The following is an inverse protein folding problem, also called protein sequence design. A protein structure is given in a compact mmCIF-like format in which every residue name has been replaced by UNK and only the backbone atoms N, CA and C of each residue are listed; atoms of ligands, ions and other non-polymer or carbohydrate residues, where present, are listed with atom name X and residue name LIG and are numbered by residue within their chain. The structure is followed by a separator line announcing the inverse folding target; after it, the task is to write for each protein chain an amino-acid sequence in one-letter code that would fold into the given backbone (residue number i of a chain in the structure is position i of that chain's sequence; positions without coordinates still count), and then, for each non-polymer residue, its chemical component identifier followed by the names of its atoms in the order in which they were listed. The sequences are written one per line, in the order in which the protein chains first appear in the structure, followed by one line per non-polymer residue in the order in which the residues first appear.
data_IF_588516103623
#
_entry.id   IF_588516103623
#
_cell.length_a   1.000
_cell.length_b   1.000
_cell.length_c   1.000
_cell.angle_alpha   90.00
_cell.angle_beta   90.00
_cell.angle_gamma   90.00
#
_symmetry.space_group_name_H-M   'P 1'
#
loop_
_entity.id
_entity.type
_entity.pdbx_description
1 polymer ?
#
# COMPACT_ATOMS: atom_id res chain seq x y z
N UNK A 1 -27.03 0.63 18.38
CA UNK A 1 -26.80 1.72 19.98
C UNK A 1 -25.83 2.58 19.97
N UNK A 2 -24.09 2.10 20.55
CA UNK A 2 -23.64 3.41 20.24
C UNK A 2 -23.25 4.46 19.73
N UNK A 3 -23.38 3.68 17.96
CA UNK A 3 -22.63 4.29 16.89
C UNK A 3 -23.91 5.38 16.59
N UNK A 4 -25.38 4.82 16.81
CA UNK A 4 -26.30 5.77 16.49
C UNK A 4 -26.37 6.78 17.44
N UNK A 5 -26.31 6.30 19.06
CA UNK A 5 -26.07 7.70 20.22
C UNK A 5 -25.02 8.49 19.82
N UNK A 6 -23.89 8.08 19.10
CA UNK A 6 -23.02 9.20 18.91
C UNK A 6 -22.75 9.79 18.29
N UNK A 7 -23.38 9.42 16.96
CA UNK A 7 -23.59 10.30 15.41
C UNK A 7 -25.10 11.05 15.65
N UNK A 8 -25.79 10.97 16.85
CA UNK A 8 -26.39 11.70 17.14
C UNK A 8 -26.43 12.92 17.95
N UNK A 9 -25.20 13.04 18.75
CA UNK A 9 -24.61 13.57 19.79
C UNK A 9 -23.29 14.61 19.16
N UNK A 10 -22.87 13.99 18.02
CA UNK A 10 -21.83 14.76 17.33
C UNK A 10 -22.39 14.11 15.58
N UNK A 11 -23.35 14.83 14.94
CA UNK A 11 -23.26 15.06 13.69
C UNK A 11 -22.64 15.13 12.62
N UNK A 12 -21.69 16.31 13.18
CA UNK A 12 -20.70 16.36 12.20
C UNK A 12 -19.31 15.72 12.36
N UNK A 13 -19.10 14.50 13.04
CA UNK A 13 -18.21 14.03 13.03
C UNK A 13 -18.34 12.28 11.79
N UNK A 14 -18.13 11.96 11.18
CA UNK A 14 -18.36 10.92 10.21
C UNK A 14 -17.44 9.67 10.43
N UNK A 15 -17.82 9.08 10.31
CA UNK A 15 -16.65 7.91 10.23
C UNK A 15 -15.80 7.37 8.79
N UNK A 16 -14.30 7.38 8.93
CA UNK A 16 -14.14 7.25 7.86
C UNK A 16 -14.16 6.36 7.03
N UNK A 17 -14.68 5.16 7.41
CA UNK A 17 -14.78 4.17 6.88
C UNK A 17 -15.75 3.53 7.17
N UNK A 18 -16.86 3.10 6.41
CA UNK A 18 -18.38 2.30 6.30
C UNK A 18 -17.94 1.11 7.01
N UNK A 19 -17.39 0.79 8.16
CA UNK A 19 -17.55 -0.84 8.49
C UNK A 19 -18.68 -1.29 9.82
N UNK A 20 -19.23 -2.20 9.90
CA UNK A 20 -20.26 -2.09 10.56
C UNK A 20 -19.53 -1.55 12.11
N UNK A 21 -18.44 -1.45 12.90
CA UNK A 21 -18.14 -0.66 13.75
C UNK A 21 -17.08 0.54 12.98
N UNK A 22 -17.27 1.57 13.04
CA UNK A 22 -16.39 2.35 12.78
C UNK A 22 -15.02 2.29 13.53
N UNK A 23 -13.66 2.56 13.23
CA UNK A 23 -12.82 1.99 13.78
C UNK A 23 -11.73 3.86 13.45
N UNK A 24 -12.58 4.57 12.99
CA UNK A 24 -11.95 6.09 12.72
C UNK A 24 -13.28 7.11 12.69
N UNK A 25 -13.27 8.10 13.05
CA UNK A 25 -13.92 9.36 12.87
C UNK A 25 -13.37 10.74 12.30
N UNK A 26 -14.06 11.65 11.37
CA UNK A 26 -13.57 12.67 10.67
C UNK A 26 -14.39 13.80 10.84
N UNK A 27 -13.80 14.88 11.41
CA UNK A 27 -15.23 16.07 10.78
C UNK A 27 -14.87 17.14 12.33
N UNK A 28 -15.49 17.76 12.63
CA UNK A 28 -16.20 18.66 13.26
C UNK A 28 -16.81 18.69 14.75
N UNK A 29 -16.04 19.39 16.12
CA UNK A 29 -16.42 19.51 17.33
C UNK A 29 -16.85 21.05 17.50
N UNK A 30 -17.97 21.49 18.41
CA UNK A 30 -17.93 22.75 18.78
C UNK A 30 -17.50 23.06 20.03
N UNK A 31 -16.54 23.73 20.52
CA UNK A 31 -16.33 23.93 21.55
C UNK A 31 -16.17 25.86 21.61
N UNK A 32 -16.69 26.10 23.05
CA UNK A 32 -16.94 27.74 23.00
C UNK A 32 -17.33 28.26 22.11
N UNK A 33 -18.81 27.78 21.00
CA UNK A 33 -19.17 28.39 19.85
C UNK A 33 -18.42 28.02 18.50
N UNK A 34 -17.35 27.60 18.56
CA UNK A 34 -16.02 27.53 17.89
C UNK A 34 -16.12 26.16 17.18
N UNK A 35 -16.45 26.02 15.93
CA UNK A 35 -16.01 24.44 14.94
C UNK A 35 -14.54 24.32 15.14
N UNK A 36 -14.21 22.95 15.52
CA UNK A 36 -12.78 22.89 15.31
C UNK A 36 -12.69 21.21 15.07
N UNK A 37 -11.37 21.28 13.93
CA UNK A 37 -11.73 20.14 13.17
C UNK A 37 -10.99 18.92 13.78
N UNK A 38 -11.74 18.05 13.87
CA UNK A 38 -10.92 16.69 14.66
C UNK A 38 -11.08 15.56 14.07
N UNK A 39 -10.00 14.36 14.03
CA UNK A 39 -9.73 13.31 13.90
C UNK A 39 -9.63 12.23 15.02
N UNK A 40 -10.51 11.34 15.22
CA UNK A 40 -10.69 10.59 16.50
C UNK A 40 -10.53 9.06 15.50
N UNK A 41 -9.53 8.26 16.28
CA UNK A 41 -9.19 7.26 16.44
C UNK A 41 -9.33 6.25 17.11
N UNK A 42 -10.62 5.41 17.31
CA UNK A 42 -10.98 4.52 17.83
C UNK A 42 -10.85 2.70 17.74
N UNK A 43 -9.93 2.14 17.88
CA UNK A 43 -9.83 0.32 17.46
C UNK A 43 -10.50 -0.02 18.17
N UNK A 44 -11.00 0.24 19.18
CA UNK A 44 -11.67 -0.60 20.11
C UNK A 44 -13.03 0.06 20.60
N UNK A 45 -13.69 0.68 19.48
CA UNK A 45 -15.16 1.66 19.83
C UNK A 45 -16.48 0.65 20.35
N UNK A 46 -16.85 1.38 21.38
CA UNK A 46 -17.25 2.51 21.71
C UNK A 46 -16.23 2.72 23.19
N UNK A 47 -14.98 1.43 23.78
CA UNK A 47 -14.65 1.97 24.62
C UNK A 47 -13.06 2.67 24.46
N UNK A 48 -12.49 3.28 24.94
CA UNK A 48 -11.56 4.73 24.74
C UNK A 48 -10.21 3.82 24.91
N UNK A 49 -9.75 2.44 25.24
CA UNK A 49 -8.89 1.44 24.73
C UNK A 49 -8.32 1.67 23.52
N UNK A 50 -7.05 2.75 23.60
CA UNK A 50 -5.65 2.77 21.84
C UNK A 50 -6.79 3.98 21.48
N UNK A 51 -7.21 4.75 21.84
CA UNK A 51 -8.35 6.13 21.65
C UNK A 51 -6.46 6.88 21.48
N UNK A 52 -7.40 7.72 20.03
CA UNK A 52 -6.40 8.87 19.06
C UNK A 52 -7.17 9.89 18.68
N UNK A 53 -7.07 11.34 19.78
CA UNK A 53 -7.52 12.60 19.23
C UNK A 53 -6.83 13.50 18.68
N UNK A 54 -6.75 13.49 17.29
CA UNK A 54 -6.43 15.12 17.06
C UNK A 54 -7.05 16.18 16.44
N UNK A 55 -6.43 17.08 16.66
CA UNK A 55 -6.81 18.47 16.45
C UNK A 55 -5.94 19.15 15.81
N UNK A 56 -7.68 20.19 15.30
CA UNK A 56 -6.56 21.41 14.78
C UNK A 56 -5.79 22.37 15.82
N UNK A 57 -4.90 22.54 15.41
CA UNK A 57 -4.07 23.83 15.86
C UNK A 57 -4.15 24.70 17.27
N UNK A 58 -5.55 24.95 16.97
CA UNK A 58 -6.50 26.68 18.15
C UNK A 58 -6.96 25.15 18.95
N UNK A 59 -7.69 24.57 18.78
CA UNK A 59 -8.30 23.07 19.41
C UNK A 59 -6.45 22.58 20.44
N UNK A 60 -5.39 22.18 19.60
CA UNK A 60 -4.69 21.38 20.09
C UNK A 60 -3.98 22.41 21.96
N UNK A 61 -3.59 23.81 20.97
CA UNK A 61 -3.27 24.70 22.33
C UNK A 61 -4.02 24.80 23.65
N UNK A 62 -5.70 24.49 23.65
CA UNK A 62 -6.74 24.62 24.58
C UNK A 62 -6.67 23.15 25.36
N UNK A 63 -6.09 22.32 24.85
CA UNK A 63 -6.00 20.79 25.23
C UNK A 63 -4.77 21.02 25.58
N UNK A 64 -3.69 21.37 25.52
CA UNK A 64 -2.62 21.64 26.15
C UNK A 64 -2.54 21.99 27.35
N UNK A 65 -3.06 23.06 27.69
CA UNK A 65 -3.47 23.90 29.35
C UNK A 65 -4.64 23.44 29.69
N UNK A 66 -5.52 22.63 29.35
CA UNK A 66 -6.12 21.38 30.17
C UNK A 66 -5.88 19.87 30.32
N UNK A 67 -4.41 19.42 29.87
CA UNK A 67 -3.83 18.02 29.66
C UNK A 67 -3.92 17.30 30.72
N UNK A 68 -3.43 17.87 32.14
CA UNK A 68 -3.86 16.99 33.22
C UNK A 68 -5.11 16.71 33.62
N UNK A 69 -6.26 17.39 33.67
CA UNK A 69 -7.83 17.68 33.90
C UNK A 69 -8.41 16.13 32.67
N UNK A 70 -8.03 16.14 31.62
CA UNK A 70 -8.23 15.20 30.52
C UNK A 70 -7.59 13.92 30.57
N UNK A 71 -6.82 13.76 31.40
CA UNK A 71 -6.11 12.48 31.34
C UNK A 71 -6.85 11.69 32.48
N UNK A 72 -6.82 12.72 33.34
CA UNK A 72 -8.22 12.07 34.67
C UNK A 72 -8.94 11.47 34.38
N UNK A 73 -9.69 12.46 33.13
CA UNK A 73 -11.06 12.10 33.21
C UNK A 73 -10.71 10.89 31.86
N UNK A 74 -9.85 10.90 30.56
CA UNK A 74 -9.89 9.38 30.45
C UNK A 74 -9.83 8.30 30.96
N UNK A 75 -9.23 8.40 32.53
CA UNK A 75 -8.74 7.19 33.32
C UNK A 75 -10.50 7.16 33.90
N UNK A 76 -11.62 7.89 34.10
CA UNK A 76 -12.71 7.54 34.49
C UNK A 76 -13.65 7.24 33.45
N UNK A 77 -13.51 7.54 32.36
CA UNK A 77 -14.34 7.42 31.19
C UNK A 77 -14.32 5.94 31.10
N UNK A 78 -15.75 5.70 30.51
CA UNK A 78 -15.74 3.90 29.84
C UNK A 78 -16.26 4.19 28.23
N UNK A 79 -16.58 5.31 27.93
CA UNK A 79 -16.54 5.30 26.76
C UNK A 79 -16.27 6.86 25.76
N UNK A 80 -16.05 6.22 24.52
CA UNK A 80 -15.69 7.61 23.84
C UNK A 80 -16.53 8.93 24.19
N UNK A 81 -18.29 8.45 24.11
CA UNK A 81 -19.02 9.21 23.99
C UNK A 81 -18.75 10.10 25.20
N UNK A 82 -18.96 9.60 26.35
CA UNK A 82 -18.46 9.59 27.87
C UNK A 82 -17.78 11.15 27.97
N UNK A 83 -16.53 10.78 27.28
CA UNK A 83 -15.20 11.27 27.53
C UNK A 83 -15.37 12.65 26.49
N UNK A 84 -16.00 12.33 25.10
CA UNK A 84 -16.12 13.37 24.07
C UNK A 84 -16.99 14.92 24.80
N UNK A 85 -17.82 14.27 25.48
CA UNK A 85 -18.86 15.54 26.02
C UNK A 85 -18.13 16.06 27.21
N UNK A 86 -16.89 14.97 28.15
CA UNK A 86 -16.24 16.26 29.24
C UNK A 86 -15.33 16.52 28.65
N UNK A 87 -14.68 16.22 27.48
CA UNK A 87 -13.80 16.90 26.64
C UNK A 87 -14.32 18.24 26.20
N UNK A 88 -15.12 18.91 25.76
CA UNK A 88 -15.99 19.74 25.66
C UNK A 88 -16.40 21.00 26.46
N UNK A 89 -16.55 20.32 27.62
CA UNK A 89 -17.01 20.78 28.71
C UNK A 89 -15.61 21.71 29.23
N UNK A 90 -14.88 20.81 29.60
CA UNK A 90 -13.25 20.77 30.21
C UNK A 90 -12.77 22.15 29.42
N UNK A 91 -12.35 21.84 28.03
CA UNK A 91 -11.74 22.81 26.42
C UNK A 91 -12.80 23.83 26.69
N UNK A 92 -13.75 24.25 26.98
CA UNK A 92 -15.00 25.05 26.87
C UNK A 92 -14.99 26.27 27.94
N UNK A 93 -13.98 25.54 29.13
CA UNK A 93 -14.03 26.49 30.58
C UNK A 93 -13.10 27.35 30.50
N UNK A 94 -12.04 27.03 29.98
CA UNK A 94 -10.57 27.98 29.65
C UNK A 94 -10.86 29.80 29.21
N UNK A 95 -10.25 30.43 30.24
CA UNK A 95 -10.52 31.87 30.21
C UNK A 95 -10.06 32.12 28.95
N UNK A 96 -10.84 32.94 27.99
CA UNK A 96 -9.96 33.66 26.95
C UNK A 96 -8.73 34.15 26.70
N UNK A 97 -8.03 34.95 27.77
CA UNK A 97 -7.28 35.51 27.92
C UNK A 97 -5.97 34.93 28.17
N UNK A 98 -5.71 33.64 28.97
CA UNK A 98 -4.77 32.63 28.88
C UNK A 98 -4.07 32.06 27.49
N UNK A 99 -5.73 32.14 26.80
CA UNK A 99 -5.40 31.82 25.58
C UNK A 99 -4.70 32.56 24.16
N UNK A 100 -5.21 34.06 24.09
CA UNK A 100 -4.70 34.62 23.55
C UNK A 100 -3.13 34.71 23.94
N UNK A 101 -2.24 34.83 24.81
CA UNK A 101 -0.76 34.73 25.17
C UNK A 101 0.05 33.32 24.60
N UNK A 102 -1.07 32.12 24.84
CA UNK A 102 -0.46 30.75 24.39
C UNK A 102 -0.71 30.83 22.74
N UNK A 103 -1.57 31.41 22.17
CA UNK A 103 -1.77 31.20 20.95
C UNK A 103 -1.40 32.20 19.76
N UNK A 104 -0.97 33.14 20.73
CA UNK A 104 0.45 34.14 20.09
C UNK A 104 1.41 34.17 20.33
N UNK A 105 2.17 33.45 21.20
CA UNK A 105 3.30 32.59 21.13
C UNK A 105 3.37 31.20 20.15
N UNK A 106 2.33 30.28 20.11
CA UNK A 106 2.13 29.02 19.39
C UNK A 106 1.89 29.89 17.72
N UNK A 107 0.88 30.95 17.45
CA UNK A 107 0.96 31.34 16.07
C UNK A 107 2.33 32.01 15.40
N UNK A 108 3.10 32.69 16.25
CA UNK A 108 4.70 32.75 16.29
C UNK A 108 5.73 31.60 16.19
N UNK A 109 5.22 30.74 16.52
CA UNK A 109 5.99 29.35 16.34
C UNK A 109 5.85 28.94 14.99
N UNK A 110 4.41 28.67 14.87
CA UNK A 110 3.66 28.22 13.47
C UNK A 110 4.24 29.04 12.32
N UNK A 111 4.01 29.76 12.65
CA UNK A 111 4.24 31.13 11.45
C UNK A 111 6.07 31.18 11.31
N UNK A 112 6.74 30.92 12.23
CA UNK A 112 8.20 30.33 11.99
C UNK A 112 8.79 28.68 11.52
N UNK A 113 8.01 27.85 11.55
CA UNK A 113 8.18 26.24 10.94
C UNK A 113 7.77 27.03 9.59
N UNK A 114 6.66 27.02 9.16
CA UNK A 114 6.04 27.46 8.10
C UNK A 114 7.04 28.15 7.05
N UNK A 115 7.05 29.41 7.46
CA UNK A 115 8.09 30.16 6.90
C UNK A 115 9.57 28.91 6.27
N UNK A 116 9.91 28.44 7.61
CA UNK A 116 11.55 27.62 7.38
C UNK A 116 11.12 26.85 6.20
N UNK A 117 9.90 25.93 6.13
CA UNK A 117 9.41 25.01 5.64
C UNK A 117 9.36 25.40 3.90
N UNK A 118 8.71 26.46 3.41
CA UNK A 118 7.85 27.82 2.58
C UNK A 118 9.59 27.96 1.94
N UNK A 119 10.44 28.33 2.75
CA UNK A 119 11.51 28.97 2.32
C UNK A 119 13.05 27.86 1.78
N UNK A 120 12.33 26.35 2.47
CA UNK A 120 13.10 25.32 2.25
C UNK A 120 12.89 24.67 0.54
N UNK A 121 11.24 24.93 0.67
CA UNK A 121 10.57 24.89 -0.73
C UNK A 121 11.02 25.34 -2.06
N UNK A 122 11.36 26.62 -1.70
CA UNK A 122 11.67 27.66 -2.29
C UNK A 122 13.15 27.62 -2.75
N UNK A 123 14.31 27.00 -1.89
CA UNK A 123 15.42 26.43 -2.40
C UNK A 123 15.28 25.52 -3.13
N UNK A 124 14.30 24.54 -2.84
CA UNK A 124 14.42 23.20 -3.35
C UNK A 124 14.03 23.57 -5.12
N UNK A 125 12.70 24.33 -5.27
CA UNK A 125 12.35 25.03 -6.73
C UNK A 125 10.51 24.28 -6.52
N UNK A 126 9.98 24.96 -6.43
CA UNK A 126 8.33 24.86 -6.65
C UNK A 126 8.18 23.91 -8.01
N UNK A 127 9.34 24.44 -9.31
CA UNK A 127 8.60 23.39 -10.10
C UNK A 127 8.98 22.04 -10.31
N UNK A 128 9.31 21.40 -8.85
CA UNK A 128 9.56 19.94 -8.83
C UNK A 128 8.95 19.73 -7.88
N UNK A 129 7.56 20.51 -7.50
CA UNK A 129 6.38 20.30 -6.68
C UNK A 129 5.27 19.80 -6.98
N UNK A 130 4.61 18.82 -7.00
CA UNK A 130 3.76 17.93 -7.86
C UNK A 130 2.29 18.02 -6.80
N UNK A 131 2.56 17.76 -5.11
CA UNK A 131 1.27 17.60 -4.43
C UNK A 131 1.77 18.39 -3.28
N UNK A 132 0.63 19.02 -2.29
CA UNK A 132 1.36 19.40 -1.12
C UNK A 132 -0.41 18.80 -0.35
N UNK A 133 -0.16 18.46 0.96
CA UNK A 133 -1.40 18.33 1.97
C UNK A 133 -2.07 19.38 2.18
N UNK A 134 -3.65 19.29 2.78
CA UNK A 134 -3.23 20.78 2.97
C UNK A 134 -3.40 20.92 4.55
N UNK A 135 -2.44 20.49 5.05
CA UNK A 135 -1.40 20.54 6.82
C UNK A 135 -0.14 20.56 6.69
N UNK A 136 -0.27 20.63 4.96
CA UNK A 136 1.28 20.38 4.86
C UNK A 136 2.39 19.23 6.12
N UNK A 137 1.99 18.23 5.60
CA UNK A 137 2.45 17.47 6.41
C UNK A 137 2.97 16.28 5.74
N UNK A 138 2.41 16.29 4.13
CA UNK A 138 2.70 15.73 2.80
C UNK A 138 3.38 16.31 1.91
N UNK A 139 4.62 16.10 1.28
CA UNK A 139 4.83 17.01 0.03
C UNK A 139 5.56 15.78 -1.11
N UNK A 140 4.97 15.81 -2.24
CA UNK A 140 5.23 14.94 -2.88
C UNK A 140 5.89 15.60 -4.19
N UNK A 141 7.67 15.57 -4.54
CA UNK A 141 8.29 16.17 -5.30
C UNK A 141 7.96 14.97 -6.84
N UNK A 142 8.40 15.55 -7.54
CA UNK A 142 8.62 14.84 -9.43
C UNK A 142 9.68 15.33 -9.47
N UNK A 143 10.94 14.47 -9.96
CA UNK A 143 11.89 15.10 -11.23
C UNK A 143 12.29 14.11 -12.09
N UNK A 144 13.11 14.46 -13.24
CA UNK A 144 13.56 13.71 -13.94
C UNK A 144 14.96 13.10 -14.48
N UNK A 145 15.43 11.92 -14.80
CA UNK A 145 16.59 11.50 -14.91
C UNK A 145 17.30 11.96 -16.54
N UNK A 146 18.12 11.60 -16.65
CA UNK A 146 18.59 12.06 -17.84
C UNK A 146 18.19 11.44 -19.42
N UNK A 147 17.33 9.78 -19.06
CA UNK A 147 16.50 9.71 -19.96
C UNK A 147 14.99 10.52 -19.55
N UNK A 148 14.89 11.45 -19.20
CA UNK A 148 13.21 12.24 -18.94
C UNK A 148 12.45 11.15 -18.03
N UNK A 149 12.64 10.09 -17.59
CA UNK A 149 12.30 9.73 -16.57
C UNK A 149 11.28 10.15 -15.77
N UNK A 150 10.24 10.01 -15.19
CA UNK A 150 9.77 10.94 -13.81
C UNK A 150 10.17 10.26 -12.52
N UNK A 151 10.32 10.35 -12.00
CA UNK A 151 10.53 9.81 -10.19
C UNK A 151 10.00 10.35 -9.59
N UNK A 152 9.38 9.99 -8.53
CA UNK A 152 8.20 10.74 -7.41
C UNK A 152 9.26 10.17 -6.23
N UNK A 153 9.10 11.46 -5.69
CA UNK A 153 9.72 11.52 -3.57
C UNK A 153 8.93 12.07 -2.82
N UNK A 154 8.12 11.39 -1.81
CA UNK A 154 7.14 11.62 -0.88
C UNK A 154 7.33 12.22 0.38
N UNK A 155 7.51 13.37 1.01
CA UNK A 155 8.34 13.63 2.16
C UNK A 155 7.27 13.74 3.00
N UNK A 156 7.32 13.32 4.02
CA UNK A 156 6.51 13.54 5.19
C UNK A 156 7.05 14.52 6.56
N UNK A 157 6.26 15.63 6.32
CA UNK A 157 7.20 16.73 7.73
C UNK A 157 6.24 16.46 8.98
N UNK A 158 7.01 15.88 9.99
CA UNK A 158 6.57 15.53 11.45
C UNK A 158 6.45 17.32 12.12
N UNK A 159 5.46 17.39 13.23
CA UNK A 159 5.49 17.98 13.71
C UNK A 159 6.66 18.66 14.33
N UNK A 160 7.65 18.28 14.59
CA UNK A 160 9.33 18.44 15.35
C UNK A 160 9.32 19.33 14.35
N UNK A 161 9.25 19.45 13.21
CA UNK A 161 9.86 20.10 11.88
C UNK A 161 10.52 21.36 12.15
N UNK A 162 11.64 22.30 12.01
CA UNK A 162 12.84 21.51 11.28
C UNK A 162 14.12 20.66 12.44
N UNK A 163 13.50 20.68 14.05
CA UNK A 163 14.25 19.77 14.62
C UNK A 163 14.62 18.36 14.69
N UNK A 164 13.02 17.61 14.32
CA UNK A 164 12.80 16.86 13.47
C UNK A 164 13.40 16.50 12.28
N UNK A 165 13.71 15.79 11.50
CA UNK A 165 13.78 14.70 10.58
C UNK A 165 12.83 14.47 9.44
N UNK A 166 12.13 15.01 8.56
CA UNK A 166 11.35 14.60 7.87
C UNK A 166 11.45 13.42 7.10
N UNK A 167 10.62 12.40 7.49
CA UNK A 167 10.42 11.27 6.87
C UNK A 167 10.64 10.68 5.37
N UNK A 168 11.30 10.58 4.32
CA UNK A 168 11.22 10.41 2.93
C UNK A 168 11.21 8.92 2.51
N UNK A 169 10.37 8.89 1.80
CA UNK A 169 9.82 7.77 0.77
C UNK A 169 9.86 8.04 -0.85
N UNK A 170 10.91 7.49 -1.91
CA UNK A 170 11.08 7.30 -2.74
C UNK A 170 10.51 6.26 -3.61
N UNK A 171 9.53 6.20 -4.38
CA UNK A 171 9.76 5.41 -5.52
C UNK A 171 11.05 4.32 -5.90
N UNK A 172 12.20 4.00 -5.18
CA UNK A 172 13.16 3.67 -5.54
C UNK A 172 12.89 2.21 -5.25
N UNK A 173 14.12 1.54 -5.84
CA UNK A 173 13.99 -0.04 -5.52
C UNK A 173 15.39 -0.45 -4.38
N UNK A 174 15.59 0.07 -3.69
CA UNK A 174 16.22 0.44 -2.89
C UNK A 174 15.93 1.38 -1.27
N UNK A 175 15.94 1.15 -0.34
CA UNK A 175 15.96 1.95 0.79
C UNK A 175 16.85 3.20 1.22
N UNK A 176 15.99 4.18 1.05
CA UNK A 176 17.48 5.72 1.15
C UNK A 176 17.53 6.02 2.35
N UNK A 177 19.32 5.60 2.75
CA UNK A 177 19.51 6.15 3.68
C UNK A 177 19.61 7.67 3.21
N UNK A 178 19.19 8.45 4.19
CA UNK A 178 19.00 10.51 3.01
C UNK A 178 20.82 10.96 2.93
N UNK A 179 20.78 10.47 1.52
CA UNK A 179 22.18 11.60 0.93
C UNK A 179 22.10 11.26 -0.91
N UNK A 180 20.42 12.57 -1.25
CA UNK A 180 19.76 13.05 -2.60
C UNK A 180 21.62 12.95 -3.02
N UNK A 181 22.01 11.48 -3.95
CA UNK A 181 23.30 11.88 -4.72
C UNK A 181 22.36 11.52 -6.06
N UNK A 182 22.73 12.51 -7.17
CA UNK A 182 22.39 12.08 -9.07
C UNK A 182 23.21 10.85 -9.10
N UNK A 183 24.44 10.10 -7.97
CA UNK A 183 25.20 9.28 -8.36
C UNK A 183 24.27 7.47 -8.26
N UNK A 184 23.30 8.01 -7.03
CA UNK A 184 22.63 6.59 -7.20
C UNK A 184 21.17 7.22 -8.16
N UNK A 185 20.93 7.58 -9.04
CA UNK A 185 20.12 7.53 -9.77
C UNK A 185 20.82 7.10 -11.18
N UNK A 186 22.04 7.71 -11.62
CA UNK A 186 22.65 7.09 -12.31
C UNK A 186 22.93 5.54 -11.89
N UNK A 187 23.47 5.33 -11.26
CA UNK A 187 24.03 3.65 -10.98
C UNK A 187 22.34 2.82 -11.03
N UNK A 188 21.51 3.32 -11.07
CA UNK A 188 20.42 2.55 -11.30
C UNK A 188 19.77 2.54 -12.75
N UNK A 189 20.46 3.33 -14.00
CA UNK A 189 19.53 3.46 -14.93
C UNK A 189 20.22 1.94 -15.87
N UNK A 190 21.01 1.48 -15.75
CA UNK A 190 21.30 -0.06 -16.58
C UNK A 190 19.86 -1.01 -16.30
N UNK A 191 19.39 -0.76 -14.93
CA UNK A 191 18.22 -1.40 -14.32
C UNK A 191 17.15 -1.29 -14.56
N UNK A 192 16.59 -0.19 -14.32
CA UNK A 192 15.03 0.62 -15.17
C UNK A 192 15.41 0.85 -16.65
N UNK A 193 16.67 0.25 -17.58
CA UNK A 193 16.33 0.36 -19.06
C UNK A 193 16.04 -1.47 -19.01
N UNK A 194 16.45 -2.30 -17.99
CA UNK A 194 16.04 -3.46 -18.45
C UNK A 194 14.44 -3.54 -18.13
N UNK A 195 14.00 -3.36 -17.13
CA UNK A 195 13.11 -3.44 -16.90
C UNK A 195 11.83 -2.40 -17.69
N UNK A 196 12.23 -1.43 -18.38
CA UNK A 196 11.41 -0.92 -19.77
C UNK A 196 11.36 -1.87 -20.49
N UNK A 197 12.61 -2.47 -21.38
CA UNK A 197 12.33 -3.20 -22.49
C UNK A 197 11.43 -4.35 -21.75
N UNK A 198 11.56 -4.60 -20.96
CA UNK A 198 10.74 -6.32 -20.12
C UNK A 198 9.23 -6.04 -20.36
N UNK A 199 8.97 -4.53 -19.95
CA UNK A 199 7.64 -3.72 -19.68
C UNK A 199 6.90 -4.30 -21.24
N UNK A 200 7.69 -2.83 -21.52
CA UNK A 200 7.18 -2.91 -23.45
C UNK A 200 7.14 -4.37 -23.75
N UNK A 201 7.86 -5.36 -23.60
CA UNK A 201 7.53 -6.45 -24.50
C UNK A 201 7.12 -7.39 -24.12
N UNK A 202 6.28 -7.44 -23.10
CA UNK A 202 5.50 -8.44 -22.29
C UNK A 202 4.23 -8.00 -21.76
N UNK A 203 3.17 -9.22 -21.68
CA UNK A 203 2.39 -8.70 -20.39
C UNK A 203 2.60 -9.00 -19.15
N UNK A 204 3.07 -8.04 -18.43
CA UNK A 204 2.76 -7.53 -17.09
C UNK A 204 1.89 -8.11 -16.15
N UNK A 205 1.53 -9.53 -15.51
CA UNK A 205 0.30 -9.54 -14.36
C UNK A 205 0.66 -9.10 -12.56
N UNK A 206 1.81 -9.03 -12.70
CA UNK A 206 1.90 -8.52 -11.30
C UNK A 206 3.36 -7.63 -11.29
N UNK A 207 3.45 -6.60 -10.78
CA UNK A 207 2.20 -5.59 -9.98
C UNK A 207 1.61 -4.78 -11.40
N UNK A 208 0.44 -4.47 -10.71
CA UNK A 208 -0.62 -4.52 -12.12
C UNK A 208 -0.47 -2.68 -12.43
N UNK A 209 0.53 -1.95 -12.09
CA UNK A 209 1.06 -0.83 -12.51
C UNK A 209 2.51 -0.97 -11.88
N UNK A 210 3.59 -1.26 -13.19
CA UNK A 210 4.93 -1.20 -12.65
C UNK A 210 5.21 0.27 -12.30
N UNK A 211 6.37 0.11 -11.24
CA UNK A 211 6.49 1.65 -10.36
C UNK A 211 8.18 1.29 -10.44
N UNK A 212 8.87 2.45 -10.38
CA UNK A 212 10.21 2.39 -10.18
C UNK A 212 10.90 1.28 -9.03
N UNK A 213 10.04 1.14 -7.84
CA UNK A 213 10.75 0.29 -6.77
C UNK A 213 10.47 -0.68 -7.27
N UNK A 214 9.57 -1.27 -8.01
CA UNK A 214 9.46 -2.85 -8.04
C UNK A 214 9.80 -3.48 -9.10
N UNK A 215 11.11 -4.45 -8.08
CA UNK A 215 12.32 -5.11 -8.72
C UNK A 215 11.70 -6.18 -9.71
N UNK A 216 10.54 -6.50 -9.32
CA UNK A 216 9.86 -7.73 -9.45
C UNK A 216 8.57 -7.84 -10.28
N UNK A 217 8.66 -8.83 -11.56
CA UNK A 217 7.50 -8.72 -12.60
C UNK A 217 7.05 -10.54 -12.83
N UNK A 218 5.77 -10.24 -12.29
CA UNK A 218 5.07 -11.81 -12.97
C UNK A 218 4.72 -11.58 -14.40
N UNK A 219 5.01 -12.42 -15.34
CA UNK A 219 4.56 -12.93 -16.76
C UNK A 219 4.05 -14.26 -16.93
N UNK A 220 3.31 -14.03 -17.96
CA UNK A 220 2.65 -15.44 -18.60
C UNK A 220 3.51 -16.06 -19.31
N UNK A 221 3.27 -17.31 -19.55
CA UNK A 221 4.02 -18.26 -20.83
C UNK A 221 2.87 -18.91 -21.34
N UNK A 222 3.49 -19.15 -22.85
CA UNK A 222 1.69 -19.71 -23.41
C UNK A 222 0.95 -21.13 -22.79
N UNK A 223 2.20 -21.41 -21.96
CA UNK A 223 1.84 -23.03 -21.39
C UNK A 223 0.83 -23.16 -20.38
N UNK A 224 -0.16 -21.77 -19.79
CA UNK A 224 -0.43 -22.34 -18.82
C UNK A 224 0.54 -21.55 -17.27
N UNK A 225 1.87 -21.43 -17.73
CA UNK A 225 3.03 -21.39 -16.82
C UNK A 225 2.83 -19.94 -16.61
N UNK A 226 3.11 -19.61 -15.14
CA UNK A 226 3.00 -17.98 -15.05
C UNK A 226 5.16 -17.69 -14.59
N UNK A 227 6.12 -16.95 -14.81
CA UNK A 227 7.06 -17.00 -14.10
C UNK A 227 7.30 -15.39 -13.27
N UNK A 228 7.44 -15.57 -11.91
CA UNK A 228 7.66 -14.50 -11.42
C UNK A 228 9.69 -14.23 -11.21
N UNK A 229 9.82 -13.23 -11.64
CA UNK A 229 10.90 -12.17 -11.91
C UNK A 229 11.63 -11.49 -10.86
N UNK A 230 12.44 -11.66 -10.93
CA UNK A 230 12.83 -10.73 -9.84
C UNK A 230 14.65 -10.21 -10.34
N UNK A 231 15.02 -9.20 -10.61
CA UNK A 231 15.70 -8.49 -11.85
C UNK A 231 16.67 -7.96 -10.50
N UNK A 232 17.94 -8.11 -10.76
CA UNK A 232 19.16 -7.33 -9.63
C UNK A 232 19.36 -5.95 -9.98
N UNK A 233 19.64 -5.54 -8.86
CA UNK A 233 20.01 -3.88 -9.52
C UNK A 233 21.44 -3.71 -9.48
N UNK A 234 22.09 -4.82 -9.22
CA UNK A 234 23.44 -4.87 -9.21
C UNK A 234 23.91 -5.34 -10.56
N UNK A 235 23.40 -6.15 -10.96
CA UNK A 235 23.68 -7.14 -12.11
C UNK A 235 22.31 -7.58 -13.14
N UNK A 236 21.26 -6.13 -13.39
CA UNK A 236 20.28 -6.20 -14.07
C UNK A 236 20.58 -7.11 -15.34
N UNK A 237 21.40 -6.99 -16.40
CA UNK A 237 21.42 -8.07 -17.03
C UNK A 237 21.83 -9.70 -16.94
N UNK A 238 21.68 -9.66 -15.97
CA UNK A 238 22.12 -11.62 -15.60
C UNK A 238 20.99 -12.24 -15.39
N UNK A 239 20.66 -13.62 -14.92
CA UNK A 239 19.84 -14.29 -15.39
C UNK A 239 18.99 -13.59 -13.57
N UNK A 240 18.10 -13.84 -14.32
CA UNK A 240 17.05 -12.87 -12.76
C UNK A 240 16.71 -14.27 -11.99
N UNK A 241 16.00 -14.07 -10.47
CA UNK A 241 15.60 -15.43 -9.67
C UNK A 241 14.06 -15.35 -10.57
N UNK A 242 14.10 -16.57 -11.37
CA UNK A 242 12.97 -16.67 -11.40
C UNK A 242 12.30 -18.06 -10.73
N UNK A 243 10.89 -17.88 -10.60
CA UNK A 243 10.13 -18.77 -9.89
C UNK A 243 8.79 -19.15 -10.60
N UNK A 244 8.84 -20.43 -11.15
CA UNK A 244 8.08 -20.78 -12.19
C UNK A 244 6.39 -21.37 -11.27
N UNK A 245 5.22 -20.95 -11.85
CA UNK A 245 3.53 -21.20 -10.71
C UNK A 245 3.20 -21.77 -12.07
N UNK A 246 2.50 -22.96 -11.67
CA UNK A 246 1.85 -23.59 -12.63
C UNK A 246 1.48 -25.19 -12.00
N UNK A 247 0.59 -25.46 -12.48
CA UNK A 247 0.66 -27.41 -12.35
C UNK A 247 1.85 -27.89 -12.82
N UNK A 248 2.37 -28.94 -11.70
CA UNK A 248 3.73 -29.77 -11.61
C UNK A 248 3.68 -30.29 -12.91
N UNK A 249 3.21 -30.85 -13.51
CA UNK A 249 3.33 -31.50 -14.18
C UNK A 249 3.90 -30.23 -15.89
N UNK A 250 3.54 -29.05 -15.92
CA UNK A 250 3.74 -28.06 -16.76
C UNK A 250 5.04 -27.41 -15.79
N UNK A 251 5.19 -27.16 -14.91
CA UNK A 251 6.54 -26.59 -13.95
C UNK A 251 7.64 -27.32 -14.08
N UNK A 252 7.42 -28.70 -13.60
CA UNK A 252 8.72 -29.63 -13.76
C UNK A 252 9.55 -29.40 -14.71
N UNK A 253 9.49 -29.48 -16.03
CA UNK A 253 10.03 -29.73 -17.29
C UNK A 253 10.81 -28.27 -17.26
N UNK A 254 9.90 -26.97 -17.08
CA UNK A 254 11.07 -25.80 -17.37
C UNK A 254 11.71 -25.55 -16.03
N UNK A 255 11.41 -26.23 -14.77
CA UNK A 255 12.70 -25.87 -14.05
C UNK A 255 13.43 -26.91 -14.01
N UNK A 256 13.54 -28.07 -15.00
CA UNK A 256 15.00 -29.08 -15.57
C UNK A 256 15.80 -28.06 -16.34
N UNK A 257 14.81 -27.45 -17.46
CA UNK A 257 15.21 -26.95 -18.47
C UNK A 257 16.28 -25.81 -18.08
N UNK A 258 15.42 -24.81 -16.78
CA UNK A 258 16.12 -23.60 -16.32
C UNK A 258 17.83 -24.03 -15.91
N UNK A 259 17.83 -25.18 -15.33
CA UNK A 259 18.62 -25.53 -14.32
C UNK A 259 19.83 -26.30 -15.60
N UNK A 260 19.44 -26.79 -16.34
CA UNK A 260 19.94 -27.47 -17.10
C UNK A 260 20.77 -26.51 -18.20
N UNK A 261 20.45 -25.62 -18.63
CA UNK A 261 20.77 -24.47 -19.47
C UNK A 261 21.02 -23.06 -19.14
N UNK A 262 21.00 -22.62 -17.61
CA UNK A 262 21.70 -21.31 -16.86
C UNK A 262 22.75 -20.52 -17.67
N UNK A 263 23.76 -22.05 -18.14
CA UNK A 263 25.03 -20.97 -18.49
C UNK A 263 24.85 -20.53 -20.45
N UNK A 264 23.52 -21.07 -20.88
CA UNK A 264 22.88 -20.16 -22.22
C UNK A 264 22.32 -19.00 -22.07
N UNK A 265 22.67 -18.53 -21.04
CA UNK A 265 22.02 -17.14 -20.51
C UNK A 265 23.16 -16.03 -21.17
N UNK A 266 22.51 -15.04 -22.05
CA UNK A 266 23.38 -14.30 -22.80
C UNK A 266 22.91 -12.65 -22.03
N UNK A 267 24.12 -11.68 -21.65
CA UNK A 267 24.32 -10.84 -20.67
C UNK A 267 23.14 -9.42 -22.06
N UNK A 268 23.78 -9.83 -23.27
CA UNK A 268 23.51 -8.90 -24.74
C UNK A 268 22.24 -9.34 -25.13
N UNK A 269 21.43 -9.83 -24.41
CA UNK A 269 19.95 -10.16 -25.04
C UNK A 269 19.17 -10.18 -23.70
N UNK A 270 17.83 -9.51 -24.69
CA UNK A 270 16.61 -8.88 -23.63
C UNK A 270 16.16 -10.75 -22.55
N UNK A 271 16.25 -9.82 -21.57
CA UNK A 271 15.45 -11.53 -20.29
C UNK A 271 14.38 -11.69 -20.99
N UNK A 272 13.65 -11.05 -21.96
CA UNK A 272 11.95 -12.26 -22.37
C UNK A 272 13.05 -13.16 -23.63
N UNK A 273 13.83 -12.75 -24.67
CA UNK A 273 14.42 -13.88 -25.53
C UNK A 273 15.37 -14.96 -25.18
N UNK A 274 15.61 -14.68 -23.46
CA UNK A 274 16.33 -15.79 -22.81
C UNK A 274 15.55 -16.53 -22.70
N UNK A 275 14.73 -15.84 -21.40
CA UNK A 275 13.46 -17.05 -21.40
C UNK A 275 13.30 -17.91 -21.97
N UNK A 276 12.68 -17.48 -23.54
CA UNK A 276 12.33 -18.42 -24.38
C UNK A 276 13.47 -19.25 -24.73
N UNK A 277 14.49 -19.15 -25.39
CA UNK A 277 15.63 -19.72 -25.57
C UNK A 277 15.62 -20.80 -24.35
N UNK A 278 15.93 -20.91 -23.43
CA UNK A 278 16.64 -21.32 -21.94
C UNK A 278 14.74 -22.37 -21.93
N UNK A 279 13.63 -21.87 -21.76
CA UNK A 279 12.37 -22.49 -21.41
C UNK A 279 11.46 -23.24 -22.58
N UNK A 280 12.11 -22.15 -24.00
CA UNK A 280 11.10 -23.13 -25.03
C UNK A 280 10.12 -23.11 -25.39
N UNK A 281 9.80 -21.91 -24.48
CA UNK A 281 8.20 -21.63 -24.30
C UNK A 281 8.06 -20.17 -24.19
N UNK A 282 7.09 -19.88 -25.42
CA UNK A 282 7.22 -18.18 -25.91
C UNK A 282 6.25 -17.19 -24.27
N UNK A 283 6.61 -16.18 -24.59
CA UNK A 283 6.47 -15.50 -23.74
C UNK A 283 5.24 -14.97 -24.01
N UNK A 284 3.82 -14.81 -23.74
CA UNK A 284 2.73 -13.73 -23.58
C UNK A 284 3.39 -12.29 -24.19
N UNK A 285 3.08 -11.74 -24.62
CA UNK A 285 3.31 -10.55 -25.29
C UNK A 285 2.40 -9.35 -25.01
N UNK A 286 2.83 -8.01 -24.82
CA UNK A 286 1.85 -7.16 -24.68
C UNK A 286 1.07 -6.85 -25.99
N UNK A 287 -0.40 -6.48 -26.06
CA UNK A 287 -1.01 -6.41 -27.47
C UNK A 287 -0.50 -5.92 -28.35
N UNK A 288 -0.10 -6.20 -29.71
CA UNK A 288 -0.17 -6.00 -30.92
C UNK A 288 -1.25 -5.98 -31.93
N UNK A 289 -2.25 -5.53 -32.01
CA UNK A 289 -3.68 -5.54 -32.82
C UNK A 289 -4.01 -7.38 -33.35
N UNK A 290 -3.74 -8.36 -32.74
CA UNK A 290 -4.73 -9.48 -32.51
C UNK A 290 -5.36 -9.98 -31.92
N UNK A 291 -6.27 -11.02 -32.09
CA UNK A 291 -7.38 -11.49 -31.34
C UNK A 291 -7.24 -12.18 -29.96
N UNK A 292 -7.60 -11.89 -28.82
CA UNK A 292 -7.04 -11.92 -27.72
C UNK A 292 -7.59 -13.49 -27.31
N UNK A 293 -5.96 -14.34 -27.64
CA UNK A 293 -6.56 -15.29 -26.99
C UNK A 293 -6.83 -15.80 -25.88
N UNK A 294 -7.54 -16.78 -25.83
CA UNK A 294 -8.09 -17.19 -24.37
C UNK A 294 -7.67 -17.70 -23.06
N UNK A 295 -6.82 -17.14 -22.42
CA UNK A 295 -5.50 -17.26 -21.70
C UNK A 295 -5.86 -16.31 -20.80
N UNK A 296 -7.08 -16.64 -19.81
CA UNK A 296 -7.12 -15.81 -18.86
C UNK A 296 -6.31 -16.45 -17.23
N UNK A 297 -4.76 -15.40 -16.87
CA UNK A 297 -4.31 -16.04 -15.73
C UNK A 297 -5.17 -15.25 -14.30
N UNK A 298 -6.41 -15.37 -14.53
CA UNK A 298 -7.41 -14.56 -13.90
C UNK A 298 -8.20 -15.94 -12.67
N UNK A 299 -8.33 -15.74 -11.67
CA UNK A 299 -9.06 -16.42 -10.93
C UNK A 299 -10.10 -17.41 -11.30
N UNK A 300 -10.43 -18.27 -11.58
CA UNK A 300 -11.64 -19.42 -12.30
C UNK A 300 -12.84 -19.01 -11.26
N UNK A 301 -13.18 -18.48 -9.78
CA UNK A 301 -13.87 -18.35 -9.08
C UNK A 301 -14.52 -16.49 -9.39
N UNK A 302 -13.67 -15.78 -9.19
CA UNK A 302 -14.04 -14.82 -9.04
C UNK A 302 -13.74 -13.86 -10.06
N UNK A 303 -13.36 -14.49 -11.33
CA UNK A 303 -12.34 -13.63 -12.34
C UNK A 303 -11.84 -12.55 -12.42
N UNK A 304 -11.22 -12.35 -11.26
CA UNK A 304 -9.77 -11.09 -11.17
C UNK A 304 -8.65 -11.60 -10.60
N UNK A 305 -7.66 -10.92 -11.06
CA UNK A 305 -6.23 -11.43 -11.44
C UNK A 305 -5.53 -11.02 -9.49
N UNK A 306 -6.33 -9.67 -8.93
CA UNK A 306 -5.92 -9.58 -7.66
C UNK A 306 -7.32 -9.09 -6.80
N UNK A 307 -6.84 -10.03 -5.57
CA UNK A 307 -7.72 -9.64 -4.06
C UNK A 307 -6.89 -9.23 -3.30
N UNK A 308 -6.64 -7.86 -2.87
CA UNK A 308 -5.95 -7.20 -1.48
C UNK A 308 -4.72 -7.72 -1.60
N UNK A 309 -4.20 -7.50 -2.90
CA UNK A 309 -2.75 -8.00 -3.63
C UNK A 309 -2.74 -9.98 -3.61
N UNK A 310 -3.45 -9.83 -3.07
CA UNK A 310 -3.81 -11.58 -3.61
C UNK A 310 -3.28 -12.13 -4.89
N UNK A 311 -2.80 -13.13 -5.63
CA UNK A 311 -3.00 -13.47 -6.79
C UNK A 311 -3.42 -15.61 -6.93
N UNK A 312 -4.18 -15.59 -7.87
CA UNK A 312 -4.38 -17.17 -7.96
C UNK A 312 -3.35 -17.69 -8.40
N UNK A 313 -2.48 -18.25 -7.21
CA UNK A 313 -1.40 -19.05 -7.20
C UNK A 313 -1.60 -20.30 -6.98
N UNK A 314 -2.59 -20.90 -6.36
CA UNK A 314 -3.40 -21.97 -6.36
C UNK A 314 -3.96 -22.81 -7.59
N UNK A 315 -3.00 -23.58 -8.25
CA UNK A 315 -3.66 -24.47 -9.61
C UNK A 315 -4.19 -25.89 -9.39
N UNK A 316 -5.32 -26.04 -10.31
CA UNK A 316 -5.79 -27.34 -10.28
C UNK A 316 -4.87 -28.67 -11.47
N UNK A 317 -4.35 -29.98 -10.68
CA UNK A 317 -3.38 -30.33 -11.41
C UNK A 317 -4.11 -30.66 -12.25
N UNK A 318 -5.22 -30.93 -12.89
CA UNK A 318 -6.01 -31.81 -13.75
C UNK A 318 -6.50 -30.89 -14.97
N UNK A 319 -7.26 -29.71 -14.47
CA UNK A 319 -7.33 -28.64 -15.78
C UNK A 319 -6.63 -27.21 -15.38
N UNK A 320 -5.87 -27.34 -14.94
CA UNK A 320 -4.68 -25.93 -14.63
C UNK A 320 -5.37 -24.59 -14.64
N UNK A 321 -6.67 -24.84 -13.95
CA UNK A 321 -7.50 -23.50 -13.49
C UNK A 321 -6.68 -22.62 -12.19
N UNK A 322 -6.90 -21.55 -12.65
CA UNK A 322 -6.19 -21.28 -11.12
C UNK A 322 -6.37 -20.38 -9.90
N UNK A 323 -6.68 -20.21 -8.73
CA UNK A 323 -7.57 -19.63 -7.84
C UNK A 323 -6.82 -18.99 -7.25
N UNK A 324 -7.44 -18.30 -6.41
CA UNK A 324 -7.12 -17.20 -5.27
C UNK A 324 -7.57 -18.21 -3.97
N UNK A 325 -6.53 -18.72 -2.62
CA UNK A 325 -6.66 -19.82 -1.96
C UNK A 325 -7.98 -19.14 -1.39
N UNK A 326 -8.22 -17.93 -0.82
CA UNK A 326 -9.75 -17.35 -0.47
C UNK A 326 -10.75 -18.02 -1.08
N UNK A 327 -10.37 -17.71 -2.48
CA UNK A 327 -12.01 -17.90 -3.28
C UNK A 327 -12.33 -19.81 -3.25
N UNK A 328 -11.24 -19.95 -3.22
CA UNK A 328 -11.20 -21.76 -3.42
C UNK A 328 -11.37 -22.27 -2.09
N UNK A 329 -11.56 -21.61 -0.97
CA UNK A 329 -11.51 -22.24 0.41
C UNK A 329 -13.18 -21.88 0.46
N UNK A 330 -13.69 -20.93 -0.04
CA UNK A 330 -14.78 -20.21 0.00
C UNK A 330 -15.74 -21.19 -0.40
N UNK A 331 -15.47 -21.75 -1.69
CA UNK A 331 -16.31 -22.51 -2.54
C UNK A 331 -15.93 -24.00 -1.90
N UNK A 332 -15.24 -24.61 -1.19
CA UNK A 332 -14.94 -25.56 -1.13
C UNK A 332 -15.76 -26.11 0.40
N UNK A 333 -16.05 -24.58 1.63
CA UNK A 333 -16.98 -25.07 2.56
C UNK A 333 -18.11 -25.25 1.73
N UNK A 334 -18.71 -24.44 1.12
CA UNK A 334 -19.96 -24.31 0.57
C UNK A 334 -20.48 -26.09 -0.53
N UNK A 335 -19.33 -26.99 -0.42
CA UNK A 335 -20.01 -28.34 -0.91
C UNK A 335 -20.29 -29.15 0.21
N UNK A 336 -21.28 -29.83 -0.24
CA UNK A 336 -21.66 -31.00 0.78
C UNK A 336 -20.63 -32.54 1.26
N UNK A 337 -19.43 -32.38 0.10
CA UNK A 337 -18.50 -33.69 0.21
C UNK A 337 -17.44 -33.19 0.58
N UNK A 338 -16.87 -32.43 0.79
CA UNK A 338 -15.60 -31.41 1.03
C UNK A 338 -15.59 -31.70 2.73
N UNK A 339 -14.12 -32.03 2.69
CA UNK A 339 -13.50 -32.79 3.58
C UNK A 339 -12.37 -31.65 4.42
N UNK A 340 -12.35 -31.75 5.75
CA UNK A 340 -10.84 -30.68 6.40
C UNK A 340 -10.71 -31.32 6.91
N UNK A 341 -8.74 -31.31 7.02
CA UNK A 341 -8.52 -32.22 7.68
C UNK A 341 -7.18 -31.20 7.98
N UNK A 342 -7.07 -30.71 9.43
CA UNK A 342 -6.13 -30.35 9.96
C UNK A 342 -6.61 -28.26 9.38
N UNK A 343 -5.13 -27.89 8.65
CA UNK A 343 -5.08 -26.78 7.78
C UNK A 343 -5.38 -26.40 5.95
N UNK A 344 -6.14 -27.93 6.08
CA UNK A 344 -6.17 -28.04 4.27
C UNK A 344 -7.54 -28.59 4.53
N UNK A 345 -8.08 -28.11 3.74
CA UNK A 345 -9.40 -28.18 3.25
C UNK A 345 -9.67 -29.36 1.52
N UNK A 346 -10.51 -30.40 1.75
CA UNK A 346 -10.34 -31.04 0.40
C UNK A 346 -11.72 -31.31 -0.04
N UNK A 347 -12.05 -31.10 -1.46
CA UNK A 347 -12.91 -30.94 -1.98
C UNK A 347 -13.10 -31.57 -4.03
N UNK A 348 -13.84 -30.65 -4.58
CA UNK A 348 -14.26 -30.78 -6.32
C UNK A 348 -13.67 -29.60 -6.74
N UNK A 349 -13.00 -29.77 -7.57
CA UNK A 349 -13.05 -28.73 -8.42
C UNK A 349 -14.18 -27.92 -9.13
N UNK A 350 -14.04 -26.49 -8.55
CA UNK A 350 -15.21 -25.82 -9.79
C UNK A 350 -15.21 -26.29 -11.24
N UNK A 351 -14.42 -26.48 -11.94
CA UNK A 351 -14.12 -26.55 -13.38
C UNK A 351 -14.41 -28.05 -13.64
N UNK A 352 -13.59 -28.62 -13.39
CA UNK A 352 -13.54 -30.19 -13.91
C UNK A 352 -13.58 -31.15 -12.92
N UNK A 353 -14.42 -30.74 -11.62
CA UNK A 353 -14.45 -31.70 -10.51
C UNK A 353 -13.92 -32.86 -10.05
N UNK A 354 -12.75 -32.70 -10.27
CA UNK A 354 -11.61 -33.46 -9.48
C UNK A 354 -10.88 -33.06 -8.72
N UNK A 355 -10.53 -33.71 -7.38
CA UNK A 355 -9.99 -33.76 -6.70
C UNK A 355 -8.78 -32.56 -6.66
N UNK A 356 -9.11 -31.60 -5.67
CA UNK A 356 -8.41 -30.46 -5.22
C UNK A 356 -8.29 -30.13 -3.49
N UNK A 357 -7.21 -29.62 -3.37
CA UNK A 357 -7.11 -28.83 -2.04
C UNK A 357 -6.78 -27.55 -1.99
N UNK A 358 -6.99 -26.99 -0.82
CA UNK A 358 -6.82 -25.61 -0.49
C UNK A 358 -6.08 -25.20 1.28
N UNK A 359 -5.15 -25.00 1.70
CA UNK A 359 -4.75 -24.48 2.82
C UNK A 359 -6.26 -23.61 3.64
N UNK A 360 -6.58 -23.96 4.96
CA UNK A 360 -7.34 -22.64 5.31
C UNK A 360 -6.87 -20.90 5.69
N UNK A 361 -7.34 -20.37 4.84
CA UNK A 361 -6.92 -18.98 5.36
C UNK A 361 -6.88 -18.41 6.08
N UNK A 362 -5.41 -17.69 7.29
CA UNK A 362 -4.99 -17.20 8.59
C UNK A 362 -5.83 -16.20 9.03
#
# INVERSE_FOLDING_TARGET
MAVSEFSATFPLLCPSIFRKVPQSFHGFIRIGGVAHEVQLDTPHFPALKGMTLSTDIQLSCIVNSCRPQLLEEEKKCSTVLEYLLKFQKICSSIPSDEQKEEEEYLSLLNKSHFKCLLSHLEAIGWSKVTNVSSNFSTITFETRDEKERSHILMVNVKAGYPQEEPVVKADLPVELEFSWSPELLASLQAFWDVLDELDEAVLVLDPPSPARRHTTRRILLRNHVSVQLTVSLVHPHSLPQCHLLGTSRLVDPLNIRLTEKYEEWDPERSIVRNLEAILGVSVVRSKTGGQAEEWSAECAVCYCLHIEESLPDLTCDHCSQAFHVQCLYEWLCGLTNSRQSMNVIFGECPYCTQLISCKVPA
#
